data_IF_385977487169
#
_entry.id   IF_385977487169
#
_cell.length_a   1.000
_cell.length_b   1.000
_cell.length_c   1.000
_cell.angle_alpha   90.00
_cell.angle_beta   90.00
_cell.angle_gamma   90.00
#
_symmetry.space_group_name_H-M   'P 1'
#
loop_
_entity.id
_entity.type
_entity.pdbx_description
1 polymer ?
#
# COMPACT_ATOMS: atom_id res chain seq x y z
N UNK A 1 1.92 2.33 -46.26
CA UNK A 1 1.43 1.76 -45.44
C UNK A 1 1.87 1.19 -44.42
N UNK A 2 1.36 1.60 -43.14
CA UNK A 2 1.70 0.85 -41.94
C UNK A 2 0.66 -0.06 -41.46
N UNK A 3 1.22 -1.06 -41.48
CA UNK A 3 0.48 -2.49 -40.45
C UNK A 3 0.91 -2.15 -39.01
N UNK A 4 -0.54 -1.63 -38.25
CA UNK A 4 -0.65 -2.12 -36.91
C UNK A 4 -0.92 -3.29 -36.76
N UNK A 5 0.09 -3.91 -36.25
CA UNK A 5 0.19 -5.46 -35.66
C UNK A 5 -1.02 -5.16 -34.35
N UNK A 6 -2.33 -6.38 -34.66
CA UNK A 6 -3.32 -7.00 -33.72
C UNK A 6 -2.47 -7.58 -32.73
N UNK A 7 -1.76 -7.19 -32.04
CA UNK A 7 -1.95 -8.07 -30.32
C UNK A 7 -3.16 -8.63 -29.90
N UNK A 8 -3.31 -10.29 -29.76
CA UNK A 8 -4.63 -10.79 -28.93
C UNK A 8 -3.93 -10.50 -28.03
N UNK A 9 -4.90 -10.29 -27.00
CA UNK A 9 -4.51 -10.58 -25.47
C UNK A 9 -4.90 -11.84 -24.80
N UNK A 10 -4.10 -12.27 -23.40
CA UNK A 10 -3.57 -13.76 -23.28
C UNK A 10 -4.65 -14.05 -22.45
N UNK A 11 -5.18 -15.16 -22.91
CA UNK A 11 -6.16 -16.78 -22.76
C UNK A 11 -5.80 -17.50 -20.68
N UNK A 12 -6.88 -16.44 -20.29
CA UNK A 12 -6.19 -17.22 -18.81
C UNK A 12 -6.41 -19.17 -18.59
N UNK A 13 -5.40 -19.36 -18.59
CA UNK A 13 -5.22 -20.53 -18.36
C UNK A 13 -5.56 -20.97 -17.10
N UNK A 14 -6.80 -21.84 -16.75
CA UNK A 14 -7.47 -22.91 -15.20
C UNK A 14 -6.51 -23.38 -15.19
N UNK A 15 -5.97 -23.44 -13.74
CA UNK A 15 -4.52 -24.21 -13.32
C UNK A 15 -5.89 -24.85 -12.20
N UNK A 16 -5.79 -26.26 -12.74
CA UNK A 16 -6.18 -27.29 -11.76
C UNK A 16 -5.45 -27.81 -11.14
N UNK A 17 -5.52 -27.93 -9.67
CA UNK A 17 -5.48 -28.70 -8.34
C UNK A 17 -6.68 -29.12 -7.72
N UNK A 18 -6.48 -30.67 -7.25
CA UNK A 18 -6.73 -31.56 -6.33
C UNK A 18 -6.54 -30.77 -5.26
N UNK A 19 -8.13 -30.86 -4.27
CA UNK A 19 -7.74 -31.16 -2.76
C UNK A 19 -8.77 -32.26 -2.74
N UNK A 20 -8.71 -32.69 -1.55
CA UNK A 20 -9.33 -33.84 -1.37
C UNK A 20 -10.72 -33.88 -0.27
N UNK A 21 -11.66 -34.45 -0.45
CA UNK A 21 -12.95 -34.83 0.03
C UNK A 21 -13.10 -34.53 2.11
N UNK A 22 -14.27 -34.00 2.38
CA UNK A 22 -14.63 -34.40 3.41
C UNK A 22 -16.16 -34.00 3.84
N UNK A 23 -17.62 -34.19 3.70
CA UNK A 23 -18.41 -34.25 4.45
C UNK A 23 -18.92 -32.87 5.05
N UNK A 24 -20.16 -32.55 4.58
CA UNK A 24 -21.48 -32.79 5.23
C UNK A 24 -22.38 -32.06 4.76
N UNK A 25 -23.46 -32.51 4.45
CA UNK A 25 -25.11 -31.91 4.11
C UNK A 25 -26.44 -32.52 4.67
N UNK A 26 -27.07 -32.06 5.84
CA UNK A 26 -28.51 -32.05 4.65
C UNK A 26 -29.36 -30.43 5.05
N UNK A 27 -29.71 -30.38 4.19
CA UNK A 27 -31.25 -29.51 4.02
C UNK A 27 -31.55 -28.18 4.84
N UNK A 28 -32.60 -27.07 3.98
CA UNK A 28 -33.16 -27.52 2.91
C UNK A 28 -33.55 -26.53 1.97
N UNK A 29 -33.63 -26.54 0.70
CA UNK A 29 -33.88 -24.83 -0.29
C UNK A 29 -35.04 -25.27 -1.04
N UNK A 30 -36.28 -24.92 -0.79
CA UNK A 30 -37.33 -25.08 -1.26
C UNK A 30 -37.23 -24.59 -2.98
N UNK A 31 -37.44 -25.29 -3.90
CA UNK A 31 -37.86 -24.56 -5.30
C UNK A 31 -38.93 -25.29 -5.69
N UNK A 32 -40.15 -25.43 -6.12
CA UNK A 32 -41.32 -26.32 -6.30
C UNK A 32 -41.00 -25.88 -8.34
N UNK A 33 -40.88 -27.32 -8.42
CA UNK A 33 -41.74 -28.16 -9.39
C UNK A 33 -41.95 -27.59 -10.38
N UNK A 34 -41.66 -27.65 -11.57
CA UNK A 34 -41.75 -27.35 -13.45
C UNK A 34 -42.68 -28.97 -13.72
N UNK A 35 -43.92 -29.24 -13.67
CA UNK A 35 -45.17 -29.92 -14.61
C UNK A 35 -44.54 -30.35 -15.82
N UNK A 36 -43.86 -31.64 -16.05
CA UNK A 36 -44.31 -32.42 -17.36
C UNK A 36 -45.59 -33.11 -17.71
N UNK A 37 -46.14 -32.22 -18.84
CA UNK A 37 -47.12 -32.84 -20.00
C UNK A 37 -46.78 -34.17 -20.34
N UNK A 38 -47.96 -35.41 -19.49
CA UNK A 38 -47.82 -36.37 -20.44
C UNK A 38 -48.83 -36.71 -21.95
N UNK A 39 -48.20 -37.32 -22.75
CA UNK A 39 -48.72 -37.57 -23.83
C UNK A 39 -50.10 -39.05 -23.48
N UNK A 40 -51.11 -38.51 -24.08
CA UNK A 40 -52.53 -39.69 -24.15
C UNK A 40 -52.75 -39.62 -25.72
N UNK A 41 -52.25 -40.63 -26.47
CA UNK A 41 -53.03 -40.84 -27.79
C UNK A 41 -54.02 -42.19 -27.91
N UNK A 42 -55.14 -41.32 -28.29
CA UNK A 42 -56.11 -42.45 -28.65
C UNK A 42 -57.22 -41.98 -30.32
N UNK A 43 -56.57 -43.09 -30.91
CA UNK A 43 -57.46 -43.70 -31.87
C UNK A 43 -58.58 -42.70 -33.11
N UNK A 44 -58.40 -42.75 -34.19
CA UNK A 44 -59.30 -43.17 -35.37
C UNK A 44 -59.36 -41.95 -36.01
N UNK A 45 -58.52 -42.19 -37.67
CA UNK A 45 -59.05 -41.43 -38.77
C UNK A 45 -60.42 -42.07 -39.46
N UNK A 46 -60.61 -41.15 -40.33
CA UNK A 46 -61.87 -41.48 -41.55
C UNK A 46 -61.51 -40.49 -42.45
N UNK A 47 -61.50 -40.88 -43.96
CA UNK A 47 -61.27 -39.90 -44.90
C UNK A 47 -62.35 -38.51 -45.32
N UNK A 48 -61.68 -37.22 -45.65
CA UNK A 48 -61.89 -36.91 -47.33
C UNK A 48 -61.83 -35.30 -47.09
N UNK A 49 -61.52 -34.98 -48.03
CA UNK A 49 -61.02 -33.39 -48.20
C UNK A 49 -62.73 -32.39 -48.65
N UNK A 50 -62.71 -31.48 -48.49
CA UNK A 50 -62.71 -30.21 -49.74
C UNK A 50 -62.05 -29.23 -49.16
N UNK A 51 -61.29 -28.94 -50.00
CA UNK A 51 -61.13 -27.07 -50.26
C UNK A 51 -61.07 -26.03 -49.49
N UNK A 52 -59.90 -25.44 -49.30
CA UNK A 52 -59.93 -23.88 -48.67
C UNK A 52 -59.77 -23.10 -50.08
N UNK A 53 -60.32 -21.69 -49.99
CA UNK A 53 -59.92 -20.76 -50.93
C UNK A 53 -58.53 -20.23 -50.75
N UNK A 54 -58.33 -19.56 -51.41
CA UNK A 54 -57.07 -19.42 -52.23
C UNK A 54 -56.41 -17.53 -50.81
N UNK A 55 -55.10 -17.42 -50.70
CA UNK A 55 -54.34 -16.88 -50.11
C UNK A 55 -54.82 -15.14 -50.26
N UNK A 56 -55.21 -14.23 -49.13
CA UNK A 56 -55.15 -13.26 -49.06
C UNK A 56 -53.84 -12.46 -48.40
N UNK A 57 -53.11 -11.79 -49.24
CA UNK A 57 -52.42 -11.36 -48.30
C UNK A 57 -52.43 -10.51 -46.50
N UNK A 58 -52.07 -10.93 -45.36
CA UNK A 58 -52.45 -10.27 -44.59
C UNK A 58 -51.05 -9.44 -43.92
N UNK A 59 -50.82 -8.16 -44.85
CA UNK A 59 -50.08 -7.28 -43.92
C UNK A 59 -51.04 -6.89 -42.48
N UNK A 60 -50.67 -7.18 -41.73
CA UNK A 60 -50.85 -6.58 -40.08
C UNK A 60 -49.66 -6.32 -39.30
N UNK A 61 -49.34 -5.36 -39.97
CA UNK A 61 -48.23 -4.40 -39.22
C UNK A 61 -49.04 -3.81 -37.56
N UNK A 62 -48.97 -4.73 -36.40
CA UNK A 62 -49.22 -4.73 -35.67
C UNK A 62 -47.97 -3.96 -34.56
N UNK A 63 -48.54 -2.64 -34.24
CA UNK A 63 -47.65 -1.81 -33.82
C UNK A 63 -47.05 -2.00 -32.09
N UNK A 64 -45.43 -2.35 -32.78
CA UNK A 64 -45.00 -2.45 -31.28
C UNK A 64 -44.32 -1.26 -30.45
N UNK A 65 -44.92 0.38 -30.83
CA UNK A 65 -44.25 1.35 -31.07
C UNK A 65 -44.05 2.20 -29.70
N UNK A 66 -45.12 1.46 -28.77
CA UNK A 66 -44.74 1.87 -27.70
C UNK A 66 -43.84 1.06 -26.81
N UNK A 67 -43.11 -0.51 -26.87
CA UNK A 67 -42.16 -1.46 -26.30
C UNK A 67 -41.01 -0.83 -26.98
N UNK A 68 -41.24 -0.62 -28.42
CA UNK A 68 -39.85 0.13 -29.00
C UNK A 68 -39.57 0.80 -28.36
N UNK A 69 -40.15 2.23 -28.50
CA UNK A 69 -39.82 3.44 -27.98
C UNK A 69 -39.12 3.25 -25.94
N UNK A 70 -39.68 2.61 -25.27
CA UNK A 70 -39.33 2.26 -23.84
C UNK A 70 -38.35 1.71 -24.00
N UNK A 71 -37.79 1.03 -24.45
CA UNK A 71 -36.40 -0.26 -25.28
C UNK A 71 -35.59 0.99 -25.45
N UNK A 72 -35.93 1.77 -26.40
CA UNK A 72 -34.52 2.85 -26.95
C UNK A 72 -34.04 4.23 -26.22
N UNK A 73 -35.74 4.00 -24.90
CA UNK A 73 -35.46 4.69 -23.92
C UNK A 73 -34.46 4.87 -22.70
N UNK A 74 -34.31 3.07 -22.47
CA UNK A 74 -33.40 2.47 -21.52
C UNK A 74 -32.23 2.37 -22.37
N UNK A 75 -32.02 1.59 -23.62
CA UNK A 75 -30.48 1.78 -23.96
C UNK A 75 -29.98 3.36 -24.52
N UNK A 76 -30.52 4.10 -24.59
CA UNK A 76 -29.97 5.91 -24.47
C UNK A 76 -29.46 5.97 -22.88
N UNK A 77 -30.17 5.91 -21.80
CA UNK A 77 -30.28 6.08 -20.44
C UNK A 77 -28.81 5.07 -20.08
N UNK A 78 -28.77 3.74 -20.82
CA UNK A 78 -27.31 2.80 -20.40
C UNK A 78 -26.88 3.44 -21.58
N UNK A 79 -26.45 4.30 -22.39
CA UNK A 79 -25.73 4.67 -22.96
C UNK A 79 -24.84 5.84 -22.24
N UNK A 80 -25.69 6.71 -21.98
CA UNK A 80 -25.31 7.61 -21.56
C UNK A 80 -24.32 7.02 -19.82
N UNK A 81 -24.50 6.44 -19.72
CA UNK A 81 -24.36 5.83 -18.05
C UNK A 81 -22.60 4.98 -18.50
N UNK A 82 -22.95 4.57 -20.04
CA UNK A 82 -21.58 3.46 -20.65
C UNK A 82 -20.56 4.51 -20.38
N UNK A 83 -21.20 5.87 -21.14
CA UNK A 83 -20.70 7.23 -21.65
C UNK A 83 -19.70 7.51 -20.04
N UNK A 84 -20.22 8.14 -18.96
CA UNK A 84 -20.12 8.77 -17.99
C UNK A 84 -19.28 7.91 -17.33
N UNK A 85 -19.36 6.52 -17.52
CA UNK A 85 -18.14 5.28 -16.88
C UNK A 85 -16.95 5.26 -17.41
N UNK A 86 -16.76 5.37 -18.72
CA UNK A 86 -15.70 5.75 -19.48
C UNK A 86 -15.26 7.20 -19.26
N UNK A 87 -16.11 8.18 -19.42
CA UNK A 87 -15.55 10.03 -18.68
C UNK A 87 -14.58 9.50 -16.78
N UNK A 88 -14.98 8.53 -16.60
CA UNK A 88 -14.82 8.64 -15.21
C UNK A 88 -13.32 7.38 -14.65
N UNK A 89 -12.82 6.44 -16.02
CA UNK A 89 -12.39 5.82 -16.71
C UNK A 89 -10.85 6.30 -16.91
N UNK A 90 -10.98 7.36 -18.08
CA UNK A 90 -10.01 8.15 -18.65
C UNK A 90 -9.75 9.39 -17.34
N UNK A 91 -10.07 10.18 -17.03
CA UNK A 91 -9.74 10.87 -15.58
C UNK A 91 -9.06 10.13 -14.95
N UNK A 92 -9.60 8.94 -14.13
CA UNK A 92 -8.83 7.93 -13.13
C UNK A 92 -7.31 7.47 -14.23
N UNK A 93 -7.10 7.47 -15.15
CA UNK A 93 -6.08 6.94 -16.50
C UNK A 93 -5.31 8.24 -16.01
N UNK A 94 -6.02 9.22 -16.34
CA UNK A 94 -5.01 10.60 -16.25
C UNK A 94 -4.66 10.99 -14.86
N UNK A 95 -5.27 11.13 -13.87
CA UNK A 95 -4.33 10.96 -12.97
C UNK A 95 -3.40 9.80 -12.47
N UNK A 96 -3.58 8.92 -12.59
CA UNK A 96 -2.47 7.25 -12.47
C UNK A 96 -0.50 7.96 -13.44
N UNK A 97 -1.40 8.60 -14.55
CA UNK A 97 -0.03 9.06 -15.54
C UNK A 97 0.52 9.96 -15.19
N UNK A 98 -0.39 11.36 -14.08
CA UNK A 98 0.50 12.43 -13.73
C UNK A 98 1.02 12.19 -12.25
N UNK A 99 0.35 10.96 -11.27
CA UNK A 99 1.34 10.44 -10.69
C UNK A 99 2.34 9.92 -10.84
N UNK A 100 2.63 9.20 -12.20
CA UNK A 100 3.60 8.19 -12.37
C UNK A 100 4.79 9.29 -13.20
N UNK A 101 4.51 10.96 -13.83
CA UNK A 101 5.19 11.41 -14.22
C UNK A 101 6.05 12.12 -13.26
N UNK A 102 5.65 12.34 -11.60
CA UNK A 102 5.57 13.04 -10.64
C UNK A 102 6.70 12.15 -9.60
N UNK A 103 6.14 10.14 -10.05
CA UNK A 103 7.33 9.73 -9.39
C UNK A 103 8.73 9.54 -10.42
N UNK A 104 8.95 9.98 -11.35
CA UNK A 104 9.84 10.27 -12.27
C UNK A 104 11.02 11.38 -11.32
N UNK A 105 10.46 12.25 -10.89
CA UNK A 105 11.28 13.21 -10.42
C UNK A 105 11.56 12.48 -8.82
N UNK A 106 11.58 11.20 -8.92
CA UNK A 106 11.70 10.72 -7.30
C UNK A 106 11.67 9.39 -7.59
N UNK A 107 13.23 8.87 -8.34
CA UNK A 107 13.48 7.60 -8.34
C UNK A 107 13.76 6.56 -7.59
N UNK A 108 12.76 5.99 -7.33
CA UNK A 108 13.34 4.48 -6.22
C UNK A 108 13.87 3.72 -6.84
N UNK A 109 15.58 3.41 -7.07
CA UNK A 109 15.91 2.09 -7.54
C UNK A 109 15.01 1.23 -7.58
N UNK A 110 14.52 0.55 -9.16
CA UNK A 110 13.81 -0.59 -9.19
C UNK A 110 14.14 -2.13 -8.53
N UNK A 111 15.49 -1.42 -7.88
CA UNK A 111 15.87 -3.08 -7.74
C UNK A 111 16.38 -2.50 -5.62
N UNK A 112 15.25 -3.55 -4.79
CA UNK A 112 15.54 -3.24 -3.74
C UNK A 112 16.97 -3.21 -2.75
N UNK A 113 17.90 -4.23 -3.42
CA UNK A 113 18.98 -4.29 -2.82
C UNK A 113 20.30 -4.44 -3.33
N UNK A 114 20.53 -3.31 -4.16
CA UNK A 114 22.02 -2.89 -4.27
C UNK A 114 22.44 -1.68 -4.01
N UNK A 115 22.35 -1.47 -2.41
CA UNK A 115 22.57 -0.36 -1.29
C UNK A 115 23.64 -1.06 -0.74
N UNK A 116 25.00 -0.93 -2.07
CA UNK A 116 26.28 -1.07 -1.85
C UNK A 116 27.02 0.24 -0.52
N UNK A 117 26.26 0.24 0.62
CA UNK A 117 26.44 1.57 1.67
C UNK A 117 27.34 1.16 2.54
N UNK A 118 29.05 0.80 2.06
CA UNK A 118 29.71 0.67 3.14
C UNK A 118 29.98 2.49 3.82
N UNK A 119 28.94 2.84 4.40
CA UNK A 119 29.18 3.92 5.19
C UNK A 119 29.20 3.43 6.83
N UNK A 120 30.44 2.89 7.30
CA UNK A 120 29.81 3.14 8.67
C UNK A 120 29.58 3.98 9.32
N UNK A 121 27.74 4.08 9.58
CA UNK A 121 26.58 4.95 9.86
C UNK A 121 26.50 5.77 11.36
N UNK A 122 27.40 5.21 11.92
CA UNK A 122 27.80 5.27 13.36
C UNK A 122 28.75 6.29 13.58
N UNK A 123 28.42 7.71 13.84
CA UNK A 123 29.54 8.59 14.21
C UNK A 123 29.83 8.22 15.28
N UNK A 124 31.18 8.56 15.29
CA UNK A 124 32.15 7.68 16.73
C UNK A 124 32.92 9.01 17.16
N UNK A 125 32.98 10.06 16.92
CA UNK A 125 33.54 11.69 17.21
C UNK A 125 33.43 12.77 16.31
N UNK A 126 33.22 14.09 17.19
CA UNK A 126 32.45 15.04 16.67
C UNK A 126 32.71 15.65 15.60
N UNK A 127 34.32 14.83 15.36
CA UNK A 127 34.77 15.60 13.98
C UNK A 127 34.47 15.20 12.66
N UNK A 128 34.16 13.54 13.01
CA UNK A 128 33.41 12.88 11.75
C UNK A 128 32.44 13.32 11.83
N UNK A 129 31.53 13.76 12.97
CA UNK A 129 29.97 14.25 12.86
C UNK A 129 30.59 15.57 11.94
N UNK A 130 31.08 16.39 11.93
CA UNK A 130 31.15 17.43 10.99
C UNK A 130 31.38 17.62 9.84
N UNK A 131 32.45 16.38 9.21
CA UNK A 131 32.24 15.93 7.83
C UNK A 131 31.27 15.20 7.62
N UNK A 132 30.44 14.48 8.41
CA UNK A 132 29.02 13.56 7.96
C UNK A 132 28.15 14.81 7.55
N UNK A 133 28.02 16.06 8.20
CA UNK A 133 27.53 17.28 8.25
C UNK A 133 27.52 17.74 6.50
N UNK A 134 29.20 17.85 6.39
CA UNK A 134 28.93 18.16 5.22
C UNK A 134 28.87 17.40 4.14
N UNK A 135 28.68 16.16 4.16
CA UNK A 135 28.15 14.88 3.21
C UNK A 135 26.63 15.08 2.78
N UNK A 136 25.93 15.40 4.36
CA UNK A 136 24.28 15.94 3.97
C UNK A 136 24.21 16.95 2.93
N UNK A 137 24.89 17.65 2.57
CA UNK A 137 23.97 18.83 1.82
C UNK A 137 24.13 17.97 0.31
N UNK A 138 24.66 16.84 0.52
CA UNK A 138 24.33 16.15 -1.33
C UNK A 138 22.95 15.39 -1.07
N UNK A 139 22.07 15.98 -1.91
CA UNK A 139 20.84 15.25 -2.07
C UNK A 139 20.73 13.61 -2.56
N UNK A 140 21.96 13.10 -3.31
CA UNK A 140 21.92 12.27 -3.08
C UNK A 140 22.30 11.34 -1.89
N UNK A 141 23.19 11.79 -1.16
CA UNK A 141 23.74 11.04 -0.01
C UNK A 141 22.44 10.83 0.72
N UNK A 142 21.68 12.04 0.86
CA UNK A 142 20.75 12.34 1.73
C UNK A 142 19.73 11.07 1.83
N UNK A 143 19.27 11.05 0.14
CA UNK A 143 18.32 9.86 -0.62
C UNK A 143 18.68 8.24 -0.27
N UNK A 144 20.20 8.39 -0.54
CA UNK A 144 20.13 7.07 -0.22
C UNK A 144 20.31 6.48 1.45
N UNK A 145 20.39 7.97 2.12
CA UNK A 145 20.61 7.58 3.79
C UNK A 145 19.33 7.14 4.07
N UNK A 146 18.36 8.43 3.78
CA UNK A 146 16.75 8.00 3.75
C UNK A 146 16.61 6.35 3.93
N UNK A 147 16.83 6.10 2.42
CA UNK A 147 16.60 4.88 2.25
C UNK A 147 17.07 3.18 3.45
N UNK A 148 18.23 3.48 3.75
CA UNK A 148 19.45 2.94 4.55
C UNK A 148 18.28 3.20 6.08
N UNK A 149 18.07 4.54 6.46
CA UNK A 149 16.98 4.63 7.59
C UNK A 149 15.85 4.05 7.56
N UNK A 150 14.90 3.96 6.85
CA UNK A 150 13.42 3.84 6.25
C UNK A 150 13.86 2.24 7.36
N UNK A 151 14.20 1.44 6.50
CA UNK A 151 14.55 0.41 7.37
C UNK A 151 14.56 0.14 8.57
N UNK A 152 15.15 0.73 9.42
CA UNK A 152 15.33 0.82 10.78
C UNK A 152 14.14 0.55 11.64
N UNK A 153 13.42 1.69 11.23
CA UNK A 153 12.13 1.68 11.60
C UNK A 153 11.75 1.60 13.46
N UNK A 154 10.55 1.35 13.35
CA UNK A 154 10.00 1.53 15.12
C UNK A 154 8.37 1.34 14.93
N UNK A 155 7.89 0.78 16.33
CA UNK A 155 6.39 0.66 16.65
C UNK A 155 5.91 2.01 16.26
N UNK A 156 6.59 3.39 17.23
CA UNK A 156 6.16 4.28 17.58
C UNK A 156 7.54 5.59 17.23
N UNK A 157 6.61 6.83 17.60
CA UNK A 157 7.88 7.72 16.97
C UNK A 157 9.19 7.80 18.42
N UNK A 158 9.02 7.22 19.14
CA UNK A 158 10.04 7.21 20.38
C UNK A 158 11.11 5.96 19.69
N UNK A 159 10.48 4.65 19.65
CA UNK A 159 11.50 3.32 19.16
C UNK A 159 11.83 3.89 17.75
N UNK A 160 10.79 4.74 16.83
CA UNK A 160 11.64 4.61 15.19
C UNK A 160 12.62 6.10 15.61
N UNK A 161 12.96 7.00 16.36
CA UNK A 161 14.35 7.64 16.61
C UNK A 161 15.05 7.15 17.52
N UNK A 162 15.01 6.36 18.43
CA UNK A 162 16.11 5.56 19.20
C UNK A 162 16.84 4.40 18.15
N UNK A 163 15.70 3.88 17.51
CA UNK A 163 16.78 3.07 16.19
C UNK A 163 17.53 3.89 15.63
N UNK A 164 17.03 5.04 15.19
CA UNK A 164 17.94 5.39 14.03
C UNK A 164 19.26 6.02 15.16
N UNK A 165 18.87 6.83 15.79
CA UNK A 165 19.91 7.83 16.50
C UNK A 165 20.78 6.85 16.68
N UNK A 166 20.50 5.54 17.21
CA UNK A 166 21.63 4.37 18.08
C UNK A 166 22.26 3.93 16.37
N UNK A 167 22.14 4.02 15.43
CA UNK A 167 22.73 3.64 14.26
C UNK A 167 23.86 4.82 13.36
N UNK A 168 22.79 6.14 13.73
CA UNK A 168 24.10 7.56 13.39
C UNK A 168 24.79 8.28 14.32
N UNK A 169 24.67 7.80 15.41
CA UNK A 169 25.37 8.46 16.85
C UNK A 169 26.06 7.80 17.57
N UNK A 170 27.43 7.61 17.93
CA UNK A 170 27.49 6.99 19.01
C UNK A 170 27.31 7.40 20.15
N UNK A 171 27.43 6.83 21.48
CA UNK A 171 26.77 7.38 22.57
C UNK A 171 27.80 8.33 23.10
N UNK A 172 29.06 8.12 22.94
CA UNK A 172 29.86 9.33 22.90
C UNK A 172 29.82 10.60 22.61
N UNK A 173 29.46 10.18 20.96
CA UNK A 173 28.79 11.72 20.71
C UNK A 173 27.80 12.54 21.27
N UNK A 174 26.74 11.72 21.02
CA UNK A 174 25.48 12.19 21.55
C UNK A 174 25.42 12.54 23.23
N UNK A 175 25.84 12.46 23.51
CA UNK A 175 26.13 13.12 25.21
C UNK A 175 26.75 14.32 25.01
N UNK A 176 27.68 14.82 24.17
CA UNK A 176 27.97 15.99 23.52
C UNK A 176 27.05 17.19 23.35
N UNK A 177 25.84 16.95 23.00
CA UNK A 177 24.61 17.64 22.37
C UNK A 177 23.71 17.40 23.35
N UNK A 178 22.65 18.99 23.21
CA UNK A 178 21.29 18.37 23.36
C UNK A 178 20.37 19.61 22.56
N UNK A 179 19.01 19.17 22.48
CA UNK A 179 18.64 19.99 21.57
C UNK A 179 18.60 21.48 21.20
N UNK A 180 18.81 22.16 22.24
CA UNK A 180 18.82 23.70 21.94
C UNK A 180 20.16 24.15 22.27
N UNK A 181 21.46 23.67 22.62
CA UNK A 181 22.35 24.09 23.03
C UNK A 181 22.64 24.25 24.47
N UNK A 182 21.96 24.07 25.45
CA UNK A 182 21.75 24.71 26.74
C UNK A 182 23.16 23.99 27.20
N UNK A 183 23.62 24.58 28.62
CA UNK A 183 24.53 24.17 29.55
C UNK A 183 25.90 24.08 28.96
N UNK A 184 26.00 24.51 27.97
CA UNK A 184 27.56 24.46 27.45
C UNK A 184 27.52 23.15 25.96
N UNK A 185 26.76 22.32 25.96
CA UNK A 185 26.41 21.45 24.98
C UNK A 185 26.27 22.04 23.64
N UNK A 186 26.60 21.31 22.50
CA UNK A 186 26.80 21.83 21.11
C UNK A 186 24.45 21.55 20.92
N UNK A 187 24.07 22.37 20.10
CA UNK A 187 22.74 22.14 19.45
C UNK A 187 22.90 21.41 18.49
N UNK A 188 21.74 20.54 18.64
CA UNK A 188 21.30 19.05 17.71
C UNK A 188 20.16 19.62 16.98
N UNK A 189 19.72 20.65 17.12
CA UNK A 189 18.49 21.13 16.15
C UNK A 189 19.32 21.72 14.85
N UNK A 190 20.53 22.57 15.24
CA UNK A 190 21.07 23.22 14.31
C UNK A 190 22.28 22.11 13.03
N UNK A 191 21.72 21.27 13.35
CA UNK A 191 22.34 20.04 12.72
C UNK A 191 21.26 19.49 11.28
N UNK A 192 21.67 19.38 10.02
CA UNK A 192 21.03 18.94 9.08
C UNK A 192 20.68 17.49 9.28
N UNK A 193 21.54 16.31 9.99
CA UNK A 193 21.27 15.11 10.69
C UNK A 193 19.75 15.27 11.30
N UNK A 194 19.14 16.38 12.13
CA UNK A 194 18.01 16.51 12.76
C UNK A 194 16.69 16.85 11.74
N UNK A 195 17.12 17.10 10.92
CA UNK A 195 16.41 17.44 9.26
C UNK A 195 15.98 16.13 8.70
N UNK A 196 16.86 15.26 8.80
CA UNK A 196 17.84 13.89 8.11
C UNK A 196 16.17 12.96 8.93
N UNK A 197 16.41 12.54 10.68
CA UNK A 197 15.92 12.07 11.12
C UNK A 197 14.43 11.90 10.92
N UNK A 198 13.75 13.46 10.95
CA UNK A 198 12.39 13.94 11.00
C UNK A 198 11.49 13.44 9.55
N UNK A 199 12.65 13.43 8.66
CA UNK A 199 12.39 12.53 7.00
C UNK A 199 12.16 11.27 7.25
N UNK A 200 13.03 10.56 7.84
CA UNK A 200 13.49 9.25 8.13
C UNK A 200 11.98 8.45 9.07
N UNK A 201 11.82 9.70 10.17
CA UNK A 201 10.48 9.29 10.84
C UNK A 201 8.90 8.94 9.81
N UNK A 202 8.67 9.98 9.22
CA UNK A 202 8.23 10.37 7.93
C UNK A 202 8.11 8.88 7.49
N UNK A 203 9.35 8.16 6.50
CA UNK A 203 8.97 7.05 5.81
C UNK A 203 8.76 5.65 6.27
N UNK A 204 8.82 6.00 8.08
CA UNK A 204 8.34 4.55 8.31
C UNK A 204 6.49 4.65 8.16
N UNK A 205 5.77 4.27 8.15
CA UNK A 205 4.33 3.66 7.52
C UNK A 205 3.76 3.90 8.93
N UNK A 206 4.05 3.16 10.22
CA UNK A 206 3.57 3.75 11.35
C UNK A 206 3.68 4.95 12.24
N UNK A 207 4.58 5.67 11.58
CA UNK A 207 5.10 7.13 12.21
C UNK A 207 4.99 8.56 11.03
N UNK A 208 4.43 7.91 9.91
CA UNK A 208 4.34 8.68 9.18
C UNK A 208 3.69 10.00 9.07
N UNK A 209 2.59 10.15 9.71
CA UNK A 209 1.46 11.22 10.68
C UNK A 209 2.28 11.98 11.46
N UNK A 210 3.69 11.24 12.27
CA UNK A 210 4.00 12.31 13.74
C UNK A 210 4.37 13.74 13.73
N UNK A 211 3.96 14.30 14.35
CA UNK A 211 4.26 15.91 14.29
C UNK A 211 5.63 16.27 14.62
N UNK A 212 5.66 17.42 13.74
CA UNK A 212 7.60 17.63 14.16
C UNK A 212 7.76 17.99 15.84
N UNK A 213 6.76 18.00 16.57
CA UNK A 213 6.95 18.00 17.89
C UNK A 213 7.37 16.91 18.79
N UNK A 214 6.53 15.75 18.42
CA UNK A 214 6.49 14.30 18.91
C UNK A 214 8.06 13.73 18.45
N UNK A 215 8.40 13.99 17.11
CA UNK A 215 9.96 13.99 16.99
C UNK A 215 10.70 14.55 17.37
N UNK A 216 10.54 16.07 18.06
CA UNK A 216 11.49 16.79 18.52
C UNK A 216 11.68 16.48 19.79
N UNK A 217 10.27 16.08 20.75
CA UNK A 217 10.22 15.55 21.79
C UNK A 217 11.33 13.93 22.14
N UNK A 218 10.83 12.90 21.08
CA UNK A 218 11.95 12.19 21.37
C UNK A 218 13.53 11.96 21.46
N UNK A 219 13.74 13.10 20.04
CA UNK A 219 15.39 13.31 20.15
C UNK A 219 15.55 14.02 21.63
N UNK A 220 14.99 15.02 22.01
CA UNK A 220 15.11 15.31 23.62
C UNK A 220 15.27 14.76 24.17
N UNK A 221 14.66 13.41 24.25
CA UNK A 221 14.57 12.34 25.46
C UNK A 221 15.59 11.49 25.03
N UNK A 222 15.96 11.27 23.93
CA UNK A 222 17.11 10.34 23.34
C UNK A 222 18.07 10.85 24.14
N UNK A 223 18.59 12.47 23.73
CA UNK A 223 20.13 12.88 23.44
C UNK A 223 20.26 13.55 25.23
N UNK A 224 19.17 13.57 26.26
CA UNK A 224 19.00 13.41 27.55
C UNK A 224 19.51 12.08 28.36
N UNK A 225 19.35 10.83 27.39
CA UNK A 225 19.17 9.31 27.84
C UNK A 225 20.68 9.17 27.77
N UNK A 226 21.52 9.77 27.07
CA UNK A 226 22.46 9.46 26.25
C UNK A 226 23.97 8.80 26.88
N UNK A 227 23.90 9.54 27.94
CA UNK A 227 24.61 8.64 29.54
C UNK A 227 24.37 7.69 29.59
N UNK A 228 22.97 7.22 29.65
CA UNK A 228 22.35 5.83 30.08
C UNK A 228 23.07 5.08 29.19
N UNK A 229 22.74 5.05 27.84
CA UNK A 229 23.22 3.90 26.57
C UNK A 229 23.96 3.29 27.12
N UNK A 230 25.03 3.81 26.98
CA UNK A 230 26.32 2.84 27.66
C UNK A 230 26.21 1.69 29.13
N UNK A 231 24.81 1.14 29.23
CA UNK A 231 24.32 0.17 30.28
C UNK A 231 25.02 1.06 31.76
N UNK A 232 24.56 2.56 31.82
CA UNK A 232 24.88 3.15 32.76
C UNK A 232 23.85 2.47 34.04
N UNK A 233 22.57 2.80 33.94
CA UNK A 233 21.96 1.98 34.94
C UNK A 233 21.52 0.47 35.02
N UNK A 234 22.29 0.10 33.99
CA UNK A 234 22.47 -1.58 34.55
C UNK A 234 23.72 -1.89 35.11
N UNK A 235 24.48 -0.82 35.55
CA UNK A 235 25.75 -0.63 36.26
C UNK A 235 25.09 -0.40 37.65
N UNK A 236 24.71 0.74 38.04
CA UNK A 236 23.87 0.98 38.79
C UNK A 236 23.43 0.37 39.66
N UNK A 237 22.08 -0.77 39.25
CA UNK A 237 21.79 -1.11 39.70
C UNK A 237 22.45 -3.04 40.08
N UNK A 238 23.95 -3.06 39.20
CA UNK A 238 24.54 -4.32 39.79
C UNK A 238 24.98 -4.05 40.76
N UNK A 239 25.64 -2.58 40.96
CA UNK A 239 26.62 -2.04 42.29
C UNK A 239 25.64 -1.94 43.68
N UNK A 240 24.37 -1.64 43.21
CA UNK A 240 23.47 -1.54 44.61
C UNK A 240 22.63 -2.60 44.83
N UNK A 241 23.15 -3.95 44.48
CA UNK A 241 22.73 -5.22 45.01
C UNK A 241 23.65 -5.80 46.06
N UNK A 242 24.98 -5.36 45.80
CA UNK A 242 25.76 -6.11 46.84
C UNK A 242 26.11 -5.18 47.97
N UNK A 243 24.87 -5.34 48.82
CA UNK A 243 24.59 -5.36 50.24
C UNK A 243 25.77 -6.48 50.99
N UNK A 244 26.90 -6.10 51.88
CA UNK A 244 27.53 -7.48 52.30
C UNK A 244 26.78 -7.72 53.65
N UNK A 245 26.19 -9.45 53.41
CA UNK A 245 25.76 -9.94 54.44
C UNK A 245 26.66 -9.58 55.60
N UNK A 246 25.90 -9.19 56.19
CA UNK A 246 26.48 -9.08 58.22
C UNK A 246 27.22 -10.86 58.58
N UNK A 247 27.96 -11.19 58.97
CA UNK A 247 28.39 -12.33 59.17
C UNK A 247 27.83 -12.15 60.83
N UNK A 248 27.05 -13.14 61.14
CA UNK A 248 26.80 -13.37 62.67
C UNK A 248 26.50 -14.99 62.97
#
# INVERSE_FOLDING_TARGET
MIEILNKVPPQYQQSSAHDDGQDENPRSNSLETVPAFHSNATSSGTSSIPRSPPLAPTSNTGSNTGFQVIVVKLLTEMALEVKEVKSRVDHNTALLNDLNLQKEGMSVPEDPMDIDLDFQLQVQTVETLEEFEERLTSAEFVKKLLLKLSVLGGKDVQSTVKNLMSNLLAPSVAQQYNFTGAKGKKEFRQLELAGVILRAVHMNPRTQNAQKDDVKQALVSYLFNARDLMGGRRKRRANGQVVPATEE
#
